data_IF_487477624905
#
_entry.id   IF_487477624905
#
_cell.length_a   1.000
_cell.length_b   1.000
_cell.length_c   1.000
_cell.angle_alpha   90.00
_cell.angle_beta   90.00
_cell.angle_gamma   90.00
#
_symmetry.space_group_name_H-M   'P 1'
#
loop_
_entity.id
_entity.type
_entity.pdbx_description
1 polymer ?
#
# COMPACT_ATOMS: atom_id res chain seq x y z
N UNK A 1 37.81 52.92 -57.72
CA UNK A 1 36.87 53.30 -57.35
C UNK A 1 35.84 52.25 -56.21
N UNK A 2 35.83 51.90 -54.96
CA UNK A 2 35.22 51.21 -53.97
C UNK A 2 34.05 50.73 -54.46
N UNK A 3 34.10 49.53 -54.27
CA UNK A 3 32.78 48.68 -53.44
C UNK A 3 32.92 47.88 -52.93
N UNK A 4 32.39 47.54 -51.61
CA UNK A 4 32.80 47.02 -50.40
C UNK A 4 32.36 45.37 -50.41
N UNK A 5 33.08 44.50 -50.65
CA UNK A 5 32.73 43.16 -49.84
C UNK A 5 32.26 42.86 -48.06
N UNK A 6 31.40 42.95 -47.99
CA UNK A 6 30.55 42.40 -46.63
C UNK A 6 30.04 41.27 -46.75
N UNK A 7 30.77 40.47 -46.50
CA UNK A 7 30.17 38.63 -46.55
C UNK A 7 29.76 38.97 -44.84
N UNK A 8 28.78 39.02 -44.51
CA UNK A 8 28.41 38.82 -43.00
C UNK A 8 28.61 37.53 -42.37
N UNK A 9 29.20 36.59 -41.70
CA UNK A 9 29.90 35.60 -41.66
C UNK A 9 28.67 35.39 -40.26
N UNK A 10 27.31 34.83 -40.68
CA UNK A 10 26.58 34.10 -39.88
C UNK A 10 27.26 33.04 -38.87
N UNK A 11 27.52 33.22 -37.42
CA UNK A 11 27.65 32.25 -36.68
C UNK A 11 26.66 31.72 -36.23
N UNK A 12 26.60 30.44 -36.89
CA UNK A 12 24.93 29.56 -36.03
C UNK A 12 25.74 28.97 -35.13
N UNK A 13 25.58 29.60 -33.63
CA UNK A 13 25.68 28.69 -32.53
C UNK A 13 24.19 27.68 -32.90
N UNK A 14 24.94 26.67 -33.34
CA UNK A 14 24.75 24.86 -33.17
C UNK A 14 23.88 24.91 -31.49
N UNK A 15 23.35 25.00 -31.28
CA UNK A 15 23.41 24.70 -29.43
C UNK A 15 23.03 23.33 -29.48
N UNK A 16 24.15 22.45 -30.03
CA UNK A 16 23.49 20.74 -29.78
C UNK A 16 23.05 20.42 -28.13
N UNK A 17 22.19 20.69 -27.93
CA UNK A 17 21.71 20.16 -26.55
C UNK A 17 21.51 18.54 -26.76
N UNK A 18 22.82 18.17 -26.67
CA UNK A 18 23.02 16.75 -26.01
C UNK A 18 22.28 16.64 -24.66
N UNK A 19 20.53 16.02 -25.09
CA UNK A 19 20.11 15.05 -24.28
C UNK A 19 20.88 14.03 -24.12
N UNK A 20 21.86 14.11 -23.20
CA UNK A 20 22.31 12.87 -22.50
C UNK A 20 21.51 12.03 -22.49
N UNK A 21 21.32 11.35 -23.15
CA UNK A 21 20.27 9.70 -22.86
C UNK A 21 20.98 9.45 -21.12
N UNK A 22 19.50 9.34 -20.45
CA UNK A 22 20.59 8.84 -19.24
C UNK A 22 20.70 7.21 -19.31
N UNK A 23 22.08 6.73 -19.09
CA UNK A 23 22.46 5.58 -19.68
C UNK A 23 21.52 4.62 -18.30
N UNK A 24 20.62 3.94 -18.56
CA UNK A 24 19.96 2.95 -17.59
C UNK A 24 20.73 1.83 -17.28
N UNK A 25 20.37 1.93 -16.33
CA UNK A 25 21.63 0.10 -15.73
C UNK A 25 20.70 -0.68 -16.65
N UNK A 26 21.91 -1.74 -17.13
CA UNK A 26 21.79 -2.44 -18.22
C UNK A 26 21.88 -4.04 -17.31
N UNK A 27 21.06 -5.01 -16.97
CA UNK A 27 20.97 -6.34 -16.71
C UNK A 27 22.32 -7.29 -17.71
N UNK A 28 22.60 -7.65 -17.45
CA UNK A 28 23.50 -9.06 -18.04
C UNK A 28 23.88 -10.09 -17.67
N UNK A 29 24.10 -10.85 -18.21
CA UNK A 29 24.42 -12.20 -17.41
C UNK A 29 25.82 -12.76 -18.18
N UNK A 30 26.73 -13.61 -17.34
CA UNK A 30 27.95 -13.77 -17.39
C UNK A 30 27.99 -15.45 -16.71
N UNK A 31 28.44 -16.27 -17.31
CA UNK A 31 28.88 -17.88 -16.30
C UNK A 31 27.24 -18.15 -15.65
N UNK A 32 26.44 -17.79 -16.38
CA UNK A 32 24.62 -18.20 -15.65
C UNK A 32 24.70 -17.85 -14.36
N UNK A 33 25.33 -16.39 -13.80
CA UNK A 33 25.02 -15.19 -12.95
C UNK A 33 25.01 -14.01 -13.70
N UNK A 34 24.17 -12.87 -12.77
CA UNK A 34 23.50 -11.63 -13.59
C UNK A 34 24.98 -10.50 -12.89
N UNK A 35 24.57 -9.30 -13.34
CA UNK A 35 25.36 -8.75 -13.19
C UNK A 35 24.41 -7.28 -13.98
N UNK A 36 25.21 -5.85 -13.07
CA UNK A 36 24.73 -4.97 -14.07
C UNK A 36 25.48 -3.61 -14.79
N UNK A 37 25.64 -3.17 -16.17
CA UNK A 37 26.35 -2.63 -16.64
C UNK A 37 25.79 -1.00 -17.01
N UNK A 38 26.63 -0.38 -16.39
CA UNK A 38 26.54 1.13 -16.86
C UNK A 38 27.69 1.77 -18.43
N UNK A 39 26.64 1.93 -19.66
CA UNK A 39 28.14 2.86 -20.69
C UNK A 39 29.06 1.01 -20.81
N UNK A 40 28.87 -0.14 -20.95
CA UNK A 40 29.01 -1.24 -21.36
C UNK A 40 30.26 -1.30 -19.96
N UNK A 41 30.86 -1.05 -18.49
CA UNK A 41 31.10 -0.89 -17.87
C UNK A 41 30.30 -1.77 -16.72
N UNK A 42 31.11 -2.74 -16.01
CA UNK A 42 30.96 -3.46 -15.13
C UNK A 42 30.97 -2.88 -13.52
N UNK A 43 29.68 -2.59 -13.16
CA UNK A 43 29.05 -1.75 -12.15
C UNK A 43 28.85 -3.16 -10.72
N UNK A 44 27.57 -3.91 -11.17
CA UNK A 44 27.76 -5.02 -10.29
C UNK A 44 28.35 -6.11 -11.04
N UNK A 45 29.04 -7.01 -10.48
CA UNK A 45 29.74 -8.11 -10.60
C UNK A 45 28.71 -9.10 -11.14
N UNK A 46 28.43 -10.00 -12.34
CA UNK A 46 27.84 -11.46 -12.62
C UNK A 46 27.92 -12.28 -11.62
N UNK A 47 27.78 -12.28 -10.21
CA UNK A 47 27.93 -13.44 -9.32
C UNK A 47 26.69 -13.45 -8.63
N UNK A 48 25.38 -12.78 -9.14
CA UNK A 48 24.26 -13.20 -8.55
C UNK A 48 23.51 -13.79 -9.41
N UNK A 49 22.43 -14.73 -8.70
CA UNK A 49 21.54 -15.32 -9.04
C UNK A 49 20.66 -14.82 -10.01
N UNK A 50 20.14 -13.27 -9.47
CA UNK A 50 19.33 -13.00 -10.30
C UNK A 50 18.89 -11.38 -10.11
N UNK A 51 19.09 -10.20 -10.68
CA UNK A 51 19.49 -8.99 -10.52
C UNK A 51 17.59 -8.31 -11.09
N UNK A 52 17.44 -7.33 -10.20
CA UNK A 52 16.13 -6.48 -10.67
C UNK A 52 16.36 -4.90 -10.83
N UNK A 53 15.83 -3.87 -11.13
CA UNK A 53 16.39 -2.85 -11.54
C UNK A 53 15.95 -2.07 -11.66
N UNK A 54 14.07 -2.21 -10.60
CA UNK A 54 12.82 -1.53 -10.82
C UNK A 54 12.71 -0.10 -10.50
N UNK A 55 13.12 0.05 -9.06
CA UNK A 55 12.59 0.76 -8.52
C UNK A 55 14.38 1.69 -8.03
N UNK A 56 14.74 0.38 -6.99
CA UNK A 56 16.34 0.23 -6.60
C UNK A 56 16.55 -0.77 -7.49
N UNK A 57 18.32 -1.03 -7.32
CA UNK A 57 18.78 -2.34 -7.03
C UNK A 57 19.18 -3.67 -6.55
N UNK A 58 18.52 -4.84 -6.73
CA UNK A 58 18.06 -5.93 -5.93
C UNK A 58 18.84 -6.74 -6.49
N UNK A 59 20.20 -7.22 -5.84
CA UNK A 59 20.81 -8.32 -6.50
C UNK A 59 20.68 -9.78 -5.50
N UNK A 60 20.32 -10.53 -5.74
CA UNK A 60 19.69 -12.38 -5.41
C UNK A 60 20.80 -12.92 -4.81
N UNK A 61 21.60 -13.33 -4.37
CA UNK A 61 22.72 -14.87 -3.98
C UNK A 61 22.34 -15.75 -3.04
N UNK A 62 21.45 -16.89 -3.68
CA UNK A 62 20.79 -17.44 -2.99
C UNK A 62 19.65 -17.23 -1.89
N UNK A 63 19.48 -17.18 -0.50
CA UNK A 63 18.55 -16.71 -0.14
C UNK A 63 19.58 -15.18 1.03
N UNK A 64 20.07 -14.58 0.31
CA UNK A 64 20.66 -13.46 0.54
C UNK A 64 20.36 -11.91 -0.77
N UNK A 65 20.06 -10.79 -0.33
CA UNK A 65 19.83 -9.74 -1.15
C UNK A 65 20.68 -8.56 -1.08
N UNK A 66 21.52 -8.48 -1.86
CA UNK A 66 22.13 -6.95 -1.28
C UNK A 66 21.43 -5.91 -2.63
N UNK A 67 21.09 -4.97 -1.69
CA UNK A 67 20.61 -3.05 -2.24
C UNK A 67 21.51 -2.51 -2.71
N UNK A 68 21.47 -2.09 -3.68
CA UNK A 68 22.36 -0.71 -4.24
C UNK A 68 21.50 0.15 -4.75
N UNK A 69 21.60 1.51 -5.15
CA UNK A 69 20.92 2.94 -5.28
C UNK A 69 20.79 2.71 -6.85
N UNK A 70 20.58 4.12 -7.42
CA UNK A 70 20.98 3.69 -8.67
C UNK A 70 21.56 4.16 -9.75
N UNK A 71 22.39 4.88 -8.77
CA UNK A 71 23.86 4.93 -8.85
C UNK A 71 25.00 3.83 -8.50
N UNK A 72 23.95 2.59 -8.87
CA UNK A 72 25.08 1.49 -7.99
C UNK A 72 26.12 1.42 -6.92
N UNK A 73 25.89 2.39 -6.09
CA UNK A 73 26.33 2.39 -5.05
C UNK A 73 25.29 1.43 -4.05
N UNK A 74 26.09 0.61 -3.30
CA UNK A 74 25.81 -0.40 -2.26
C UNK A 74 25.30 0.51 -0.79
N UNK A 75 23.86 -0.09 -0.63
CA UNK A 75 23.20 0.71 0.19
C UNK A 75 23.17 0.13 1.96
N UNK A 76 22.84 -1.64 1.30
CA UNK A 76 22.88 -2.69 2.64
C UNK A 76 23.41 -4.53 1.84
N UNK A 77 23.59 -4.98 2.31
CA UNK A 77 24.34 -6.24 2.21
C UNK A 77 23.23 -7.67 3.29
N UNK A 78 23.06 -8.63 2.50
CA UNK A 78 22.39 -9.91 2.68
C UNK A 78 21.82 -9.53 3.69
N UNK A 79 20.50 -8.21 3.06
CA UNK A 79 19.29 -8.29 3.93
C UNK A 79 17.68 -9.41 3.96
N UNK A 80 17.52 -9.44 5.00
CA UNK A 80 16.64 -10.60 5.23
C UNK A 80 15.34 -10.27 4.20
N UNK A 81 14.67 -9.26 4.01
CA UNK A 81 13.54 -9.23 3.47
C UNK A 81 13.68 -7.45 2.86
N UNK A 82 12.85 -7.37 2.06
CA UNK A 82 12.10 -6.19 1.11
C UNK A 82 10.83 -6.38 0.58
N UNK A 83 10.18 -4.99 0.99
CA UNK A 83 9.14 -4.53 0.28
C UNK A 83 9.03 -3.23 -0.27
N UNK A 84 8.74 -3.06 -1.68
CA UNK A 84 8.23 -1.94 -2.38
C UNK A 84 7.06 -1.35 -1.97
N UNK A 85 7.00 -0.23 -1.31
CA UNK A 85 5.61 0.64 -0.93
C UNK A 85 4.87 1.14 -2.30
N UNK A 86 4.22 0.89 -3.19
CA UNK A 86 3.92 1.95 -4.88
C UNK A 86 3.08 3.03 -3.71
N UNK A 87 2.43 3.68 -2.95
CA UNK A 87 1.36 4.49 -2.36
C UNK A 87 2.54 5.87 -2.44
N UNK A 88 3.37 5.21 -1.85
CA UNK A 88 4.36 6.15 -0.95
C UNK A 88 5.87 6.42 -2.11
N UNK A 89 5.71 5.51 -3.05
CA UNK A 89 7.50 5.43 -3.28
C UNK A 89 8.50 5.15 -2.61
N UNK A 90 8.42 4.22 -1.65
CA UNK A 90 9.61 3.70 -0.31
C UNK A 90 9.22 2.58 -0.61
N UNK A 91 11.02 1.84 -0.73
CA UNK A 91 11.21 0.64 -0.14
C UNK A 91 11.99 0.39 1.30
N UNK A 92 11.60 -0.43 1.69
CA UNK A 92 11.56 -0.86 2.40
C UNK A 92 12.32 -2.12 2.88
N UNK A 93 13.39 -2.51 4.11
CA UNK A 93 13.94 -3.60 3.63
C UNK A 93 14.13 -4.05 5.78
N UNK A 94 14.44 -5.43 5.38
CA UNK A 94 14.91 -5.98 7.33
C UNK A 94 16.33 -6.26 6.48
N UNK A 95 16.92 -5.61 7.53
CA UNK A 95 18.56 -5.86 7.14
C UNK A 95 19.09 -6.99 7.84
N UNK A 96 20.31 -7.63 7.82
CA UNK A 96 21.05 -8.62 8.60
C UNK A 96 20.63 -8.71 10.03
N UNK A 97 20.42 -7.25 10.54
CA UNK A 97 20.59 -7.28 12.27
C UNK A 97 19.04 -6.99 12.62
N UNK A 98 18.45 -7.35 11.95
CA UNK A 98 16.93 -6.62 12.57
C UNK A 98 16.02 -5.62 11.99
N UNK A 99 17.27 -4.56 11.60
CA UNK A 99 17.01 -3.44 11.75
C UNK A 99 16.09 -3.14 10.24
N UNK A 100 14.70 -2.15 10.47
CA UNK A 100 14.12 -1.75 9.74
C UNK A 100 14.79 -0.26 9.22
N UNK A 101 15.10 -0.48 7.54
CA UNK A 101 15.43 0.67 6.46
C UNK A 101 14.16 0.84 5.66
N UNK A 102 14.32 2.60 5.32
CA UNK A 102 13.68 3.06 4.40
C UNK A 102 14.31 3.72 3.68
N UNK A 103 13.74 3.50 2.04
CA UNK A 103 14.58 4.25 1.44
C UNK A 103 13.63 4.91 0.15
N UNK A 104 14.01 6.15 -0.09
CA UNK A 104 13.21 6.86 -1.54
C UNK A 104 13.68 6.17 -2.95
N UNK A 105 13.07 6.62 -4.03
CA UNK A 105 13.68 6.24 -5.26
C UNK A 105 15.11 6.52 -5.78
N UNK A 106 15.75 7.19 -4.59
CA UNK A 106 16.95 7.81 -4.94
C UNK A 106 18.44 6.87 -4.20
N UNK A 107 17.20 5.79 -3.49
CA UNK A 107 18.32 5.33 -2.33
C UNK A 107 18.63 6.00 -1.17
N UNK A 108 17.82 7.47 -0.94
CA UNK A 108 17.90 8.14 0.34
C UNK A 108 17.72 7.51 1.42
N UNK A 109 17.92 7.19 2.26
CA UNK A 109 17.30 6.42 3.54
C UNK A 109 15.98 7.71 3.99
N UNK A 110 15.33 7.28 4.15
CA UNK A 110 14.37 7.82 4.85
C UNK A 110 13.20 7.64 6.37
N UNK A 111 12.77 8.61 7.21
CA UNK A 111 11.96 8.17 8.38
C UNK A 111 10.38 7.92 8.15
N UNK A 112 10.38 6.45 7.94
CA UNK A 112 8.56 6.53 7.40
C UNK A 112 7.46 7.32 8.57
N UNK A 113 8.41 7.41 9.84
CA UNK A 113 7.51 8.04 10.97
C UNK A 113 6.75 9.32 10.41
N UNK A 114 7.76 10.28 9.52
CA UNK A 114 7.81 11.57 9.33
C UNK A 114 6.65 11.73 7.70
N UNK A 115 6.57 10.84 7.17
CA UNK A 115 6.18 10.73 5.65
C UNK A 115 4.49 10.75 5.85
N UNK A 116 3.63 11.62 5.45
CA UNK A 116 2.64 12.11 5.27
C UNK A 116 2.33 11.47 4.41
N UNK A 117 1.16 10.01 4.33
CA UNK A 117 0.48 9.88 3.24
C UNK A 117 -0.37 10.94 2.74
N UNK A 118 0.03 11.59 1.40
CA UNK A 118 -0.82 11.91 0.54
C UNK A 118 -2.30 11.75 0.67
N UNK A 119 -3.16 12.13 0.76
CA UNK A 119 -4.71 12.00 0.57
C UNK A 119 -4.80 11.81 -1.32
N UNK A 120 -4.90 10.43 -1.86
CA UNK A 120 -5.11 9.86 -2.54
C UNK A 120 -6.25 10.66 -3.83
N UNK A 121 -6.10 11.63 -3.46
CA UNK A 121 -6.95 13.23 -4.13
C UNK A 121 -6.34 13.23 -5.81
N UNK A 122 -4.83 13.03 -6.09
CA UNK A 122 -4.45 13.42 -7.24
C UNK A 122 -3.93 12.56 -7.83
N UNK A 123 -4.52 11.26 -7.53
CA UNK A 123 -4.52 10.29 -8.79
C UNK A 123 -5.71 9.83 -9.67
N UNK A 124 -6.94 10.49 -9.45
CA UNK A 124 -7.91 10.59 -10.47
C UNK A 124 -8.44 11.48 -11.06
N UNK A 125 -7.91 11.44 -12.86
CA UNK A 125 -8.20 12.34 -13.33
C UNK A 125 -9.75 12.11 -13.96
N UNK A 126 -10.46 13.20 -14.21
CA UNK A 126 -11.58 13.31 -14.82
C UNK A 126 -12.47 12.58 -15.13
N UNK A 127 -13.55 12.09 -13.94
CA UNK A 127 -14.72 11.11 -13.70
C UNK A 127 -15.69 11.58 -13.24
N UNK A 128 -17.29 11.42 -13.66
CA UNK A 128 -18.30 11.63 -12.89
C UNK A 128 -18.51 11.81 -11.57
N UNK A 129 -18.50 12.63 -11.07
CA UNK A 129 -18.86 12.77 -9.10
C UNK A 129 -19.76 12.69 -8.84
N UNK A 130 -19.74 11.58 -7.54
CA UNK A 130 -21.42 12.19 -6.58
C UNK A 130 -20.43 12.09 -5.33
N UNK A 131 -20.98 12.42 -4.89
CA UNK A 131 -20.97 12.84 -3.62
C UNK A 131 -22.21 12.02 -2.50
N UNK A 132 -21.40 11.19 -1.93
CA UNK A 132 -21.87 10.22 -0.42
C UNK A 132 -21.98 11.10 0.59
N UNK A 133 -23.25 10.61 1.68
CA UNK A 133 -22.62 10.97 3.01
C UNK A 133 -23.82 10.18 3.52
N UNK A 134 -23.02 9.53 4.41
CA UNK A 134 -23.30 8.60 5.20
C UNK A 134 -23.77 9.32 6.53
N UNK A 135 -24.76 9.02 7.63
CA UNK A 135 -24.84 9.53 8.82
C UNK A 135 -25.20 8.16 10.12
N UNK A 136 -24.04 7.90 10.68
CA UNK A 136 -24.16 6.76 11.47
C UNK A 136 -24.75 7.27 13.42
N UNK A 137 -25.90 6.68 13.27
CA UNK A 137 -26.41 6.73 14.71
C UNK A 137 -26.29 5.60 15.31
N UNK A 138 -26.81 5.77 16.58
CA UNK A 138 -27.30 4.25 17.18
C UNK A 138 -27.94 3.26 16.87
N UNK A 139 -29.00 3.88 15.77
CA UNK A 139 -29.96 2.95 15.54
C UNK A 139 -29.81 2.30 13.98
N UNK A 140 -29.47 3.20 13.18
CA UNK A 140 -28.95 3.42 11.43
C UNK A 140 -27.76 3.75 10.88
N UNK A 141 -27.53 3.63 9.67
CA UNK A 141 -27.57 4.43 8.62
C UNK A 141 -27.95 5.17 7.29
N UNK A 142 -28.08 6.49 7.55
CA UNK A 142 -28.74 7.40 6.29
C UNK A 142 -27.79 7.45 5.50
N UNK A 143 -28.07 7.14 4.47
CA UNK A 143 -26.84 7.47 3.19
C UNK A 143 -27.90 8.44 2.57
N UNK A 144 -27.21 9.48 1.82
CA UNK A 144 -27.74 10.07 1.18
C UNK A 144 -26.79 10.36 -0.01
N UNK A 145 -26.83 10.33 -1.67
CA UNK A 145 -26.04 10.30 -2.91
C UNK A 145 -26.68 11.70 -3.48
N UNK A 146 -25.48 12.46 -3.96
CA UNK A 146 -25.82 13.35 -4.56
C UNK A 146 -25.09 13.66 -6.08
N UNK A 147 -25.29 13.35 -6.99
CA UNK A 147 -24.63 13.37 -8.40
C UNK A 147 -23.97 14.70 -8.40
N UNK A 148 -23.31 15.11 -9.54
CA UNK A 148 -22.83 16.40 -10.30
C UNK A 148 -23.21 16.44 -11.72
N UNK A 149 -23.76 15.74 -12.19
CA UNK A 149 -24.22 15.60 -14.04
C UNK A 149 -25.49 15.06 -13.61
N UNK A 150 -26.30 14.43 -13.11
CA UNK A 150 -28.09 14.11 -13.28
C UNK A 150 -28.90 14.26 -12.32
N UNK A 151 -30.29 14.96 -12.48
CA UNK A 151 -30.95 15.17 -12.06
C UNK A 151 -31.65 13.79 -11.12
N UNK A 152 -31.07 13.76 -9.85
CA UNK A 152 -31.77 12.92 -8.79
C UNK A 152 -31.17 12.74 -7.60
N UNK A 153 -31.86 12.94 -6.03
CA UNK A 153 -31.40 12.97 -4.90
C UNK A 153 -32.00 11.79 -4.53
N UNK A 154 -31.44 10.64 -4.16
CA UNK A 154 -31.56 9.72 -3.43
C UNK A 154 -31.52 9.27 -2.20
N UNK A 155 -31.87 9.94 -1.23
CA UNK A 155 -32.04 9.26 0.40
C UNK A 155 -32.60 8.56 0.48
N UNK A 156 -31.32 6.99 1.02
CA UNK A 156 -31.75 5.81 1.55
C UNK A 156 -31.39 5.69 2.84
N UNK A 157 -32.31 5.38 3.62
CA UNK A 157 -32.68 5.01 4.85
C UNK A 157 -32.26 3.48 5.50
N UNK A 158 -31.04 3.34 6.22
CA UNK A 158 -30.75 1.86 6.49
C UNK A 158 -30.87 1.65 7.66
N UNK A 159 -32.03 1.04 8.43
CA UNK A 159 -32.31 0.72 9.60
C UNK A 159 -31.67 -0.62 9.78
N UNK A 160 -30.72 -0.55 10.73
CA UNK A 160 -30.33 -1.87 11.20
C UNK A 160 -31.19 -2.74 12.55
N UNK A 161 -31.59 -3.85 12.86
CA UNK A 161 -31.78 -4.14 13.65
C UNK A 161 -31.33 -6.05 13.84
N UNK A 162 -29.78 -5.73 13.83
CA UNK A 162 -29.11 -6.88 13.94
C UNK A 162 -29.19 -7.36 15.21
N UNK A 163 -30.27 -8.45 15.39
CA UNK A 163 -30.54 -9.46 16.51
C UNK A 163 -29.75 -10.46 16.84
N UNK A 164 -29.16 -10.80 17.79
CA UNK A 164 -28.35 -12.31 17.78
C UNK A 164 -28.03 -12.56 19.10
N UNK A 165 -28.84 -13.64 19.64
CA UNK A 165 -28.95 -13.99 20.74
C UNK A 165 -30.00 -13.37 21.85
N UNK A 166 -30.65 -12.97 21.14
CA UNK A 166 -31.96 -12.16 21.64
C UNK A 166 -31.23 -10.41 22.59
N UNK A 167 -30.18 -10.10 21.51
CA UNK A 167 -30.14 -9.23 21.70
C UNK A 167 -28.99 -8.05 20.64
N UNK A 168 -29.66 -6.82 20.82
CA UNK A 168 -29.29 -5.79 19.39
C UNK A 168 -27.67 -5.61 19.65
N UNK A 169 -27.03 -5.52 18.31
CA UNK A 169 -25.78 -4.96 18.08
C UNK A 169 -25.77 -3.63 18.07
N UNK A 170 -24.53 -2.51 18.89
CA UNK A 170 -24.68 -1.19 18.65
C UNK A 170 -23.74 -0.91 18.25
N UNK A 171 -23.74 0.60 17.33
CA UNK A 171 -22.49 1.26 16.91
C UNK A 171 -21.65 1.60 17.67
N UNK A 172 -19.97 1.11 17.86
CA UNK A 172 -19.07 1.79 18.54
C UNK A 172 -18.68 2.98 18.43
N UNK A 173 -18.91 3.82 17.12
CA UNK A 173 -18.59 5.06 16.89
C UNK A 173 -19.89 6.01 16.31
N UNK A 174 -20.70 6.06 17.55
CA UNK A 174 -21.89 6.61 17.33
C UNK A 174 -21.88 8.28 17.04
N UNK A 175 -22.69 9.11 15.92
CA UNK A 175 -22.65 10.54 15.28
C UNK A 175 -21.62 10.79 14.70
N UNK A 176 -20.74 9.84 13.77
CA UNK A 176 -20.12 10.12 12.50
C UNK A 176 -20.94 10.85 11.16
N UNK A 177 -20.33 11.77 10.41
CA UNK A 177 -20.82 12.10 9.37
C UNK A 177 -19.49 11.64 8.35
N UNK A 178 -19.90 10.82 7.52
CA UNK A 178 -18.76 10.53 6.43
C UNK A 178 -19.38 10.86 5.46
N UNK A 179 -18.25 11.65 4.70
CA UNK A 179 -18.22 12.45 2.75
C UNK A 179 -17.51 11.48 2.65
N UNK A 180 -17.86 10.54 0.98
CA UNK A 180 -17.01 10.41 0.35
C UNK A 180 -16.88 10.12 -0.97
N UNK A 181 -16.10 10.89 -1.91
CA UNK A 181 -16.20 11.07 -3.20
C UNK A 181 -16.34 10.04 -3.60
N UNK A 182 -16.66 9.56 -4.54
CA UNK A 182 -17.31 8.12 -5.21
C UNK A 182 -17.30 8.97 -6.48
N UNK A 183 -16.07 8.26 -7.71
CA UNK A 183 -16.03 8.58 -8.55
C UNK A 183 -16.59 7.32 -9.87
N UNK A 184 -17.59 7.83 -10.72
CA UNK A 184 -18.09 6.76 -11.35
C UNK A 184 -17.69 7.26 -13.12
N UNK A 185 -17.01 5.78 -13.43
CA UNK A 185 -16.74 6.26 -15.03
C UNK A 185 -18.06 5.79 -15.97
N UNK A 186 -19.36 6.67 -16.23
CA UNK A 186 -20.50 6.40 -16.93
C UNK A 186 -20.32 5.71 -18.51
N UNK A 187 -19.53 5.10 -18.69
CA UNK A 187 -18.51 4.60 -19.80
C UNK A 187 -18.67 2.97 -19.78
N UNK A 188 -18.61 2.90 -18.57
CA UNK A 188 -17.68 1.14 -18.06
C UNK A 188 -19.65 0.77 -18.03
N UNK A 189 -20.47 0.68 -18.37
CA UNK A 189 -21.45 -0.44 -18.07
C UNK A 189 -20.97 -2.14 -18.17
N UNK A 190 -21.41 -2.33 -17.56
CA UNK A 190 -21.32 -3.86 -17.34
C UNK A 190 -20.13 -4.82 -17.55
N UNK A 191 -19.20 -4.70 -17.99
CA UNK A 191 -17.77 -5.54 -17.54
C UNK A 191 -16.76 -5.38 -17.06
N UNK A 192 -17.28 -5.53 -15.51
CA UNK A 192 -16.28 -6.47 -14.54
C UNK A 192 -17.00 -7.62 -14.73
N UNK A 193 -16.79 -8.49 -15.92
CA UNK A 193 -16.32 -10.00 -15.83
C UNK A 193 -15.62 -9.66 -14.59
N UNK A 194 -15.97 -10.75 -13.82
CA UNK A 194 -15.59 -11.16 -12.07
C UNK A 194 -14.36 -11.83 -12.97
N UNK A 195 -13.36 -11.72 -13.53
CA UNK A 195 -11.72 -12.33 -13.87
C UNK A 195 -11.92 -12.93 -13.13
N UNK A 196 -11.57 -14.29 -12.47
CA UNK A 196 -11.20 -14.93 -11.53
C UNK A 196 -9.25 -14.65 -11.99
N UNK A 197 -8.81 -13.44 -11.41
CA UNK A 197 -7.42 -12.93 -11.10
C UNK A 197 -6.52 -13.60 -10.03
N UNK A 198 -5.63 -14.18 -10.17
CA UNK A 198 -5.49 -14.83 -8.61
C UNK A 198 -5.49 -13.80 -7.53
N UNK A 199 -6.08 -14.79 -6.42
CA UNK A 199 -5.63 -14.38 -5.14
C UNK A 199 -4.82 -13.04 -4.70
N UNK A 200 -4.19 -11.89 -4.23
CA UNK A 200 -3.29 -11.34 -3.97
C UNK A 200 -2.64 -10.48 -5.14
N UNK A 201 -2.71 -9.03 -5.44
CA UNK A 201 -1.70 -8.35 -5.86
C UNK A 201 -1.79 -7.63 -4.50
N UNK A 202 -0.04 -6.92 -4.79
CA UNK A 202 0.47 -6.22 -3.56
C UNK A 202 -0.28 -5.32 -3.35
N UNK A 203 -1.07 -4.58 -4.32
CA UNK A 203 -2.28 -3.32 -4.28
C UNK A 203 -3.22 -3.66 -3.48
N UNK A 204 -3.43 -5.29 -3.37
CA UNK A 204 -4.59 -5.34 -2.40
C UNK A 204 -4.15 -5.27 -1.19
N UNK A 205 -3.15 -5.51 -0.68
CA UNK A 205 -2.68 -4.90 0.69
C UNK A 205 -2.26 -3.59 1.43
N UNK A 206 -2.71 -2.88 0.53
CA UNK A 206 -2.88 -1.68 0.52
C UNK A 206 -4.22 -1.19 0.48
N UNK A 207 -4.86 -1.79 0.17
CA UNK A 207 -6.24 -1.31 -0.76
C UNK A 207 -7.49 -0.81 0.76
N UNK A 208 -7.65 0.04 0.63
CA UNK A 208 -8.59 0.93 1.78
C UNK A 208 -9.56 -0.17 2.20
N UNK A 209 -10.07 -0.41 3.32
CA UNK A 209 -11.04 -1.72 3.89
C UNK A 209 -12.61 -0.50 3.02
N UNK A 210 -13.63 -1.35 2.86
CA UNK A 210 -14.65 -1.30 1.88
C UNK A 210 -15.85 -0.01 3.12
N UNK A 211 -15.75 1.12 2.52
CA UNK A 211 -16.51 2.17 3.81
C UNK A 211 -17.81 1.84 4.04
N UNK A 212 -18.38 0.42 3.98
CA UNK A 212 -19.34 -0.30 4.02
C UNK A 212 -19.49 -0.97 5.07
N UNK A 213 -17.79 -0.94 5.57
CA UNK A 213 -17.58 -1.87 7.02
C UNK A 213 -17.99 -1.17 8.25
N UNK A 214 -18.94 -1.52 8.76
CA UNK A 214 -18.93 -1.16 10.88
C UNK A 214 -18.85 -2.31 11.52
N UNK A 215 -18.24 -1.55 12.81
CA UNK A 215 -17.57 -2.04 13.69
C UNK A 215 -18.94 -2.05 14.54
N UNK A 216 -19.29 -3.46 14.79
CA UNK A 216 -20.47 -3.22 16.05
C UNK A 216 -20.14 -3.89 16.94
N UNK A 217 -21.05 -3.68 18.64
CA UNK A 217 -20.87 -4.24 19.73
C UNK A 217 -21.94 -5.24 20.03
N UNK A 218 -21.96 -6.40 20.26
CA UNK A 218 -22.66 -7.17 20.58
C UNK A 218 -22.49 -8.05 21.99
N UNK A 219 -23.27 -8.21 23.18
CA UNK A 219 -23.07 -9.05 24.15
C UNK A 219 -21.53 -8.74 24.72
N UNK A 220 -21.07 -8.03 24.34
CA UNK A 220 -19.66 -6.99 24.86
C UNK A 220 -18.72 -7.72 24.26
N UNK A 221 -18.98 -8.24 23.11
CA UNK A 221 -18.30 -8.28 22.29
C UNK A 221 -17.96 -7.60 20.55
N UNK A 222 -17.12 -8.03 19.66
CA UNK A 222 -16.80 -7.01 18.34
C UNK A 222 -16.56 -7.87 17.45
N UNK A 223 -17.50 -7.02 16.19
CA UNK A 223 -17.84 -7.95 15.00
C UNK A 223 -17.54 -6.44 14.08
N UNK A 224 -17.41 -7.24 12.85
CA UNK A 224 -17.77 -6.01 11.45
C UNK A 224 -18.67 -6.39 10.56
N UNK A 225 -19.63 -5.78 10.13
CA UNK A 225 -20.53 -6.16 9.89
C UNK A 225 -20.60 -4.91 8.47
N UNK A 226 -20.84 -5.91 7.22
CA UNK A 226 -20.83 -5.33 5.86
C UNK A 226 -22.36 -4.24 5.82
N UNK A 227 -23.08 -3.31 5.85
CA UNK A 227 -24.20 -2.55 6.01
C UNK A 227 -24.76 -2.43 4.48
N UNK A 228 -24.43 -2.62 3.66
CA UNK A 228 -24.97 -2.52 2.03
C UNK A 228 -24.93 -4.09 1.61
N UNK A 229 -24.34 -5.04 2.12
CA UNK A 229 -24.25 -6.37 1.94
C UNK A 229 -25.18 -6.92 2.61
N UNK A 230 -25.43 -6.45 3.68
CA UNK A 230 -25.97 -6.97 5.08
C UNK A 230 -25.45 -8.25 5.41
N UNK A 231 -24.61 -8.18 5.58
CA UNK A 231 -23.79 -9.61 5.90
C UNK A 231 -22.87 -9.30 6.86
N UNK A 232 -22.39 -10.48 8.27
CA UNK A 232 -21.11 -10.49 8.88
C UNK A 232 -19.93 -10.76 8.21
N UNK A 233 -18.78 -9.59 8.31
CA UNK A 233 -17.35 -10.39 7.87
C UNK A 233 -16.31 -10.28 8.94
N UNK A 234 -16.76 -9.83 9.71
CA UNK A 234 -15.55 -10.38 11.25
C UNK A 234 -16.51 -10.55 12.60
N UNK A 235 -17.18 -11.88 12.71
CA UNK A 235 -18.01 -12.35 13.69
C UNK A 235 -17.62 -12.08 15.10
N UNK A 236 -18.84 -11.55 15.53
CA UNK A 236 -18.89 -11.19 17.05
C UNK A 236 -18.15 -11.84 18.45
N UNK A 237 -17.11 -12.46 18.37
CA UNK A 237 -16.55 -12.80 19.50
C UNK A 237 -15.11 -12.47 19.87
N UNK A 238 -14.48 -11.04 19.33
CA UNK A 238 -13.48 -10.36 19.59
C UNK A 238 -13.46 -9.43 20.79
N UNK A 239 -12.98 -9.38 21.75
CA UNK A 239 -12.71 -8.38 23.00
C UNK A 239 -12.56 -7.02 22.66
N UNK A 240 -11.96 -7.23 20.84
CA UNK A 240 -11.65 -5.29 20.63
C UNK A 240 -11.33 -5.34 19.64
N UNK A 241 -11.46 -4.53 18.61
CA UNK A 241 -11.38 -4.39 17.18
C UNK A 241 -10.83 -2.73 17.15
N UNK A 242 -10.06 -2.59 16.94
CA UNK A 242 -9.12 -0.95 16.09
C UNK A 242 -9.23 -0.57 14.89
N UNK A 243 -9.45 0.18 14.42
CA UNK A 243 -9.56 0.59 13.33
C UNK A 243 -8.49 1.58 11.96
N UNK A 244 -7.42 0.89 11.66
CA UNK A 244 -6.46 1.91 11.05
C UNK A 244 -6.72 2.14 9.81
N UNK A 245 -6.57 2.93 8.89
CA UNK A 245 -6.67 3.32 7.17
C UNK A 245 -7.28 2.25 6.61
N UNK A 246 -6.76 1.06 6.08
CA UNK A 246 -6.72 0.42 5.59
C UNK A 246 -6.62 -0.86 6.03
N UNK A 247 -6.83 -1.32 7.41
CA UNK A 247 -6.78 -2.98 8.23
C UNK A 247 -7.31 -2.87 9.78
N UNK A 248 -7.45 -3.81 10.39
CA UNK A 248 -8.33 -3.83 11.66
C UNK A 248 -7.40 -4.21 12.43
N UNK A 249 -7.03 -3.34 13.60
CA UNK A 249 -6.69 -4.87 14.28
C UNK A 249 -7.72 -5.66 15.37
N UNK A 250 -7.33 -6.89 15.89
CA UNK A 250 -8.35 -7.97 16.08
C UNK A 250 -7.73 -8.56 17.57
N UNK A 251 -8.14 -8.38 18.42
CA UNK A 251 -8.04 -9.31 19.99
C UNK A 251 -8.82 -10.18 20.39
N UNK A 252 -8.45 -11.47 20.69
CA UNK A 252 -9.37 -12.21 21.34
C UNK A 252 -8.24 -13.09 22.20
N UNK A 253 -8.81 -13.37 23.53
CA UNK A 253 -8.14 -14.41 24.58
C UNK A 253 -6.64 -13.53 24.68
N UNK A 254 -6.15 -12.43 24.40
CA UNK A 254 -4.90 -12.11 25.00
C UNK A 254 -3.86 -11.75 24.00
N UNK A 255 -4.36 -12.48 22.55
CA UNK A 255 -3.82 -12.50 21.32
C UNK A 255 -4.77 -11.59 20.20
N UNK A 256 -3.55 -11.41 19.51
CA UNK A 256 -3.65 -10.18 18.41
C UNK A 256 -3.93 -10.52 17.02
N UNK A 257 -4.41 -9.85 15.85
CA UNK A 257 -4.08 -9.95 14.29
C UNK A 257 -4.32 -9.16 13.28
N UNK A 258 -4.14 -8.71 12.15
CA UNK A 258 -4.22 -7.98 11.72
C UNK A 258 -5.41 -8.32 10.63
N UNK A 259 -6.57 -7.91 10.24
CA UNK A 259 -7.42 -7.98 9.19
C UNK A 259 -7.87 -7.10 8.08
N UNK A 260 -7.40 -6.93 6.57
CA UNK A 260 -7.32 -8.21 6.05
C UNK A 260 -6.01 -8.92 5.76
N UNK A 261 -4.94 -8.02 6.27
CA UNK A 261 -3.71 -8.59 5.95
C UNK A 261 -2.80 -10.05 6.67
N UNK A 262 -3.28 -10.25 7.36
CA UNK A 262 -2.73 -11.50 8.36
C UNK A 262 -3.75 -12.72 8.54
N UNK A 263 -4.70 -11.81 8.11
CA UNK A 263 -5.89 -12.91 9.14
C UNK A 263 -6.66 -12.57 10.23
N UNK A 264 -7.36 -13.48 9.88
CA UNK A 264 -8.69 -13.06 11.74
C UNK A 264 -8.46 -13.83 12.63
N UNK A 265 -7.55 -15.14 12.70
CA UNK A 265 -6.90 -15.91 13.50
C UNK A 265 -6.01 -15.21 14.71
N UNK A 266 -6.25 -15.12 15.60
CA UNK A 266 -5.00 -14.03 16.32
C UNK A 266 -3.95 -14.85 16.97
N UNK A 267 -2.56 -14.55 17.04
CA UNK A 267 -1.72 -15.23 17.23
C UNK A 267 -0.74 -14.53 17.93
N UNK A 268 -0.94 -13.26 17.98
CA UNK A 268 0.56 -12.72 18.36
C UNK A 268 0.14 -12.01 20.00
N UNK A 269 0.57 -12.15 20.87
CA UNK A 269 0.41 -11.96 22.33
C UNK A 269 1.03 -10.12 22.60
N UNK A 270 2.01 -9.60 21.45
CA UNK A 270 1.81 -7.86 21.01
C UNK A 270 2.03 -7.89 19.94
N UNK A 271 1.19 -6.93 19.03
CA UNK A 271 1.28 -6.72 17.98
C UNK A 271 1.23 -5.38 17.28
N UNK A 272 2.29 -4.22 17.29
CA UNK A 272 2.04 -3.28 17.29
C UNK A 272 1.39 -2.36 15.46
N UNK A 273 1.53 -1.60 15.57
CA UNK A 273 0.70 -1.13 13.70
C UNK A 273 1.88 -1.23 13.12
N UNK A 274 1.50 -1.23 11.65
CA UNK A 274 2.37 -1.32 10.99
C UNK A 274 3.30 0.00 10.81
N UNK A 275 4.67 -0.45 10.58
CA UNK A 275 5.31 1.43 9.86
C UNK A 275 6.03 0.47 8.75
N UNK A 276 5.41 0.99 7.24
CA UNK A 276 5.54 0.85 6.14
C UNK A 276 4.45 -0.87 5.87
N UNK A 277 5.56 -1.40 5.48
CA UNK A 277 5.30 -2.81 4.97
C UNK A 277 5.17 -3.92 6.23
N UNK A 278 5.82 -3.36 7.38
CA UNK A 278 6.33 -4.22 8.30
C UNK A 278 5.63 -3.95 9.70
N UNK A 279 5.07 -4.68 10.75
CA UNK A 279 4.68 -4.78 12.24
C UNK A 279 5.57 -5.37 13.01
N UNK A 280 5.46 -5.07 13.81
CA UNK A 280 6.69 -5.88 14.92
C UNK A 280 5.74 -6.43 16.17
N UNK A 281 6.27 -7.77 16.36
CA UNK A 281 5.41 -8.50 17.04
C UNK A 281 6.23 -9.15 18.22
N UNK A 282 5.30 -9.95 19.21
CA UNK A 282 6.13 -10.68 20.09
C UNK A 282 4.73 -11.90 20.11
N UNK A 283 5.00 -13.48 19.67
CA UNK A 283 4.93 -14.58 20.31
C UNK A 283 4.28 -15.02 21.21
N UNK A 284 3.74 -15.83 21.67
CA UNK A 284 3.11 -16.69 23.10
C UNK A 284 4.49 -16.98 23.75
N UNK A 285 5.00 -17.31 23.53
CA UNK A 285 6.78 -17.85 23.82
C UNK A 285 7.64 -17.02 24.10
N UNK A 286 7.59 -15.96 23.54
CA UNK A 286 8.17 -14.81 23.72
C UNK A 286 9.14 -14.12 22.69
N UNK A 287 8.88 -15.30 21.77
CA UNK A 287 10.02 -14.87 20.32
C UNK A 287 9.27 -13.71 19.92
N UNK A 288 10.30 -12.69 19.48
CA UNK A 288 10.35 -11.49 18.78
C UNK A 288 10.51 -11.12 17.17
N UNK A 289 10.01 -10.61 16.44
CA UNK A 289 10.05 -9.98 15.06
C UNK A 289 9.53 -9.31 14.50
N UNK A 290 9.70 -9.40 12.83
CA UNK A 290 8.86 -8.75 11.79
C UNK A 290 8.09 -9.43 11.40
N UNK A 291 6.61 -9.28 11.27
CA UNK A 291 5.94 -10.12 10.09
C UNK A 291 5.30 -8.84 9.17
N UNK A 292 5.17 -9.29 7.63
CA UNK A 292 5.07 -8.57 6.65
C UNK A 292 3.74 -8.58 6.42
N UNK A 293 2.97 -8.02 5.62
CA UNK A 293 1.42 -8.06 5.07
C UNK A 293 0.98 -9.48 4.97
N UNK A 294 1.69 -10.23 4.46
CA UNK A 294 1.20 -11.43 3.57
C UNK A 294 1.37 -12.02 4.88
N UNK A 295 2.03 -12.32 6.16
CA UNK A 295 1.90 -12.95 7.26
C UNK A 295 3.19 -13.52 7.70
N UNK A 296 4.20 -13.34 6.60
CA UNK A 296 5.39 -13.72 6.72
C UNK A 296 6.31 -13.25 7.80
N UNK A 297 6.91 -13.91 8.81
CA UNK A 297 7.33 -14.01 9.86
C UNK A 297 9.28 -13.82 9.51
N UNK A 298 9.74 -12.81 10.42
CA UNK A 298 11.28 -12.51 10.44
C UNK A 298 11.60 -12.60 11.81
N UNK A 299 12.10 -13.40 12.31
CA UNK A 299 12.50 -13.28 13.87
C UNK A 299 13.85 -12.76 13.79
N UNK A 300 13.73 -12.13 15.40
CA UNK A 300 14.97 -11.55 15.50
C UNK A 300 16.33 -12.43 16.05
N UNK A 301 16.15 -13.59 16.37
CA UNK A 301 16.99 -14.90 16.20
C UNK A 301 16.83 -16.11 15.58
#
# INVERSE_FOLDING_TARGET
MKNKLIITLFATISTIICFKAQNLPEKFEENSKYGVRIDGKNVVPAIYDDVSTDFLVIAKKGNKFDLYNNDLTLLDQNIKAYEYFIPMDIFQIITKNNKIKTFNNKGQQIDVSKLKIGSQKDLFVKSDRALENYTITNNGVTYTRKEYFGKENYPREFNYKIIKDGKDARFVNNEKNLMILSFYNSHISDYFEKTSSPDYTEETLYKPLKHTYIILKLNGKYGVWDFKEQKEIIPFHYKKIIPYQNYLYLEKDGLSTFYPNIGTDPRYKKLGPYLGAFARFETPDGKIGWVDRKGKEYFDQ
#
